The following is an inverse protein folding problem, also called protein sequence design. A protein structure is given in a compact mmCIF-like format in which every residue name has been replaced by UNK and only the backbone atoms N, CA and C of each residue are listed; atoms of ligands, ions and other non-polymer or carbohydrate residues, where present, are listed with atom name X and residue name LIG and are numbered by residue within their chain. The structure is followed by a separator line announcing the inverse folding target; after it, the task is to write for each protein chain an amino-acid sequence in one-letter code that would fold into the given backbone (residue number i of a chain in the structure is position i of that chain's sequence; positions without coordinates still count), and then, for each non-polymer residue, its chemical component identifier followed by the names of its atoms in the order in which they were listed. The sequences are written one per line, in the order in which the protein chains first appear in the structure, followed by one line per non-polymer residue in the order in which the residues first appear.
data_IF_228440680324
#
_entry.id   IF_228440680324
#
_cell.length_a   1.000
_cell.length_b   1.000
_cell.length_c   1.000
_cell.angle_alpha   90.00
_cell.angle_beta   90.00
_cell.angle_gamma   90.00
#
_symmetry.space_group_name_H-M   'P 1'
#
loop_
_entity.id
_entity.type
_entity.pdbx_description
1 polymer ?
#
# COMPACT_ATOMS: atom_id res chain seq x y z
N UNK A 1 -29.07 -35.54 7.02
CA UNK A 1 -29.88 -34.06 6.97
C UNK A 1 -28.27 -33.29 7.10
N UNK A 2 -27.17 -32.89 6.70
CA UNK A 2 -25.92 -32.73 6.94
C UNK A 2 -26.12 -30.81 7.24
N UNK A 3 -25.83 -30.57 8.66
CA UNK A 3 -25.52 -29.25 9.13
C UNK A 3 -24.59 -29.06 8.50
N UNK A 4 -24.24 -28.03 7.69
CA UNK A 4 -22.96 -26.81 6.95
C UNK A 4 -22.93 -26.11 8.33
N UNK A 5 -22.04 -26.38 9.03
CA UNK A 5 -21.22 -25.27 10.10
C UNK A 5 -20.72 -24.09 9.01
N UNK A 6 -20.80 -23.45 9.58
CA UNK A 6 -20.00 -21.82 8.54
C UNK A 6 -18.69 -21.89 9.90
N UNK A 7 -17.83 -21.75 8.60
CA UNK A 7 -16.64 -21.67 9.41
C UNK A 7 -16.42 -20.60 10.08
N UNK A 8 -15.75 -21.35 11.52
CA UNK A 8 -14.61 -19.61 12.39
C UNK A 8 -14.08 -18.89 12.02
N UNK A 9 -15.13 -17.23 11.47
CA UNK A 9 -14.58 -16.15 11.30
C UNK A 9 -13.66 -16.03 12.15
N UNK A 10 -12.33 -15.88 11.76
CA UNK A 10 -10.80 -15.16 13.09
C UNK A 10 -11.12 -13.94 12.86
N UNK A 11 -11.63 -13.64 13.87
CA UNK A 11 -11.69 -11.83 13.90
C UNK A 11 -9.79 -11.54 13.95
N UNK A 12 -9.56 -11.49 12.50
CA UNK A 12 -8.11 -10.67 13.23
C UNK A 12 -8.76 -9.29 13.60
N UNK A 13 -8.37 -8.34 15.02
CA UNK A 13 -8.63 -7.35 15.00
C UNK A 13 -7.79 -6.28 14.57
N UNK A 14 -8.53 -5.45 13.82
CA UNK A 14 -8.82 -4.64 12.79
C UNK A 14 -8.60 -3.32 14.09
N UNK A 15 -7.54 -3.65 14.58
CA UNK A 15 -6.43 -2.55 15.29
C UNK A 15 -6.22 -1.68 14.56
N UNK A 16 -6.30 -1.37 13.09
CA UNK A 16 -5.92 0.00 12.45
C UNK A 16 -6.33 0.64 13.34
N UNK A 17 -6.84 0.55 14.58
CA UNK A 17 -7.12 2.68 15.25
C UNK A 17 -5.62 2.83 15.03
N UNK A 18 -5.73 3.63 13.47
CA UNK A 18 -4.42 4.78 12.86
C UNK A 18 -4.62 5.63 14.22
N UNK A 19 -3.19 5.51 14.66
CA UNK A 19 -2.43 6.62 15.29
C UNK A 19 -1.64 7.24 14.07
N UNK A 20 -3.04 8.08 13.70
CA UNK A 20 -2.42 8.95 12.98
C UNK A 20 -1.96 10.34 13.17
N UNK A 21 -0.79 10.27 14.49
CA UNK A 21 -0.19 11.22 15.04
C UNK A 21 1.48 11.06 14.36
N UNK A 22 1.54 11.00 13.24
CA UNK A 22 2.69 11.63 12.53
C UNK A 22 2.64 11.77 11.15
N UNK A 23 3.56 12.60 10.56
CA UNK A 23 3.59 13.71 9.58
C UNK A 23 4.18 12.74 8.48
N UNK A 24 3.63 11.75 7.94
CA UNK A 24 3.70 10.90 6.53
C UNK A 24 3.44 11.55 5.69
N UNK A 25 4.00 11.38 4.38
CA UNK A 25 3.67 11.77 3.36
C UNK A 25 2.51 11.08 2.20
N UNK A 26 2.23 11.59 1.68
CA UNK A 26 0.71 11.26 1.17
C UNK A 26 1.35 10.48 -0.08
N UNK A 27 0.50 9.31 -0.10
CA UNK A 27 0.81 8.72 -1.68
C UNK A 27 -0.22 8.24 -2.10
N UNK A 28 -1.35 8.25 -1.32
CA UNK A 28 -3.15 7.55 -1.85
C UNK A 28 -3.00 6.69 -2.67
N UNK A 29 -3.06 5.86 -2.18
CA UNK A 29 -3.20 4.08 -2.30
C UNK A 29 -4.30 3.73 -1.39
N UNK A 30 -5.33 2.85 -1.77
CA UNK A 30 -6.05 2.16 -1.43
C UNK A 30 -5.59 0.79 -1.20
N UNK A 31 -5.62 0.00 0.02
CA UNK A 31 -4.85 -1.53 0.09
C UNK A 31 -5.53 -2.73 -0.76
N UNK A 32 -5.50 -3.37 -1.05
CA UNK A 32 -6.20 -4.95 -0.79
C UNK A 32 -5.98 -5.54 0.31
N UNK A 33 -6.74 -5.55 1.56
CA UNK A 33 -7.48 -6.43 2.56
C UNK A 33 -7.07 -7.77 2.30
N UNK A 34 -7.21 -8.35 1.19
CA UNK A 34 -7.91 -9.39 0.75
C UNK A 34 -7.11 -10.37 -0.09
N UNK A 35 -5.46 -9.60 0.15
CA UNK A 35 -4.18 -11.08 -0.79
C UNK A 35 -3.28 -10.88 0.38
N UNK A 36 -3.11 -12.39 0.67
CA UNK A 36 -1.88 -12.91 1.69
C UNK A 36 -0.28 -12.52 0.72
N UNK A 37 -0.46 -11.93 -0.30
CA UNK A 37 0.76 -12.02 -1.11
C UNK A 37 1.59 -11.21 -0.38
N UNK A 38 3.27 -11.73 -0.74
CA UNK A 38 4.32 -10.97 0.08
C UNK A 38 4.75 -9.59 -0.66
N UNK A 39 4.15 -8.73 0.00
CA UNK A 39 4.40 -6.97 -0.59
C UNK A 39 2.91 -6.40 0.07
N UNK A 40 3.07 -5.05 -0.92
CA UNK A 40 1.48 -4.10 -0.10
C UNK A 40 0.84 -4.29 -1.47
N UNK A 41 -0.43 -5.18 -1.67
CA UNK A 41 -1.35 -5.04 -2.91
C UNK A 41 -1.68 -4.07 -2.40
N UNK A 42 -2.22 -3.44 -3.87
CA UNK A 42 -3.04 -2.36 -4.12
C UNK A 42 -4.28 -2.53 -5.02
N UNK A 43 -5.40 -2.37 -4.43
CA UNK A 43 -6.75 -2.78 -5.00
C UNK A 43 -7.08 -1.01 -5.76
N UNK A 44 -6.23 -0.43 -5.56
CA UNK A 44 -6.75 0.91 -6.60
C UNK A 44 -6.28 2.00 -6.33
N UNK A 45 -5.82 3.45 -6.87
CA UNK A 45 -5.72 4.47 -6.29
C UNK A 45 -6.63 5.69 -6.03
N UNK A 46 -6.59 6.45 -5.45
CA UNK A 46 -7.12 7.68 -5.15
C UNK A 46 -6.86 8.95 -6.32
N UNK A 47 -8.52 8.83 -6.78
CA UNK A 47 -7.87 10.42 -8.16
C UNK A 47 -7.27 11.55 -7.62
N UNK A 48 -6.16 11.75 -8.42
CA UNK A 48 -5.37 12.63 -8.43
C UNK A 48 -4.19 12.51 -7.51
N UNK A 49 -4.41 11.70 -6.70
CA UNK A 49 -3.28 11.55 -5.59
C UNK A 49 -1.84 11.25 -6.47
N UNK A 50 -1.22 11.16 -5.65
CA UNK A 50 0.56 11.12 -6.24
C UNK A 50 0.73 9.94 -6.89
N UNK A 51 -0.22 8.54 -6.40
CA UNK A 51 0.56 7.55 -6.53
C UNK A 51 -0.78 7.28 -7.94
N UNK A 52 -1.52 7.80 -8.40
CA UNK A 52 -1.92 7.90 -9.38
C UNK A 52 -1.50 8.62 -10.71
N UNK A 53 -0.68 9.89 -10.21
CA UNK A 53 0.27 10.62 -11.27
C UNK A 53 1.16 9.74 -11.46
N UNK A 54 2.15 8.88 -10.19
CA UNK A 54 3.58 7.88 -10.63
C UNK A 54 2.10 6.96 -11.35
N UNK A 55 1.73 6.44 -11.51
CA UNK A 55 1.12 5.53 -12.52
C UNK A 55 0.36 4.10 -12.25
N UNK A 56 0.60 4.33 -10.85
CA UNK A 56 0.23 3.00 -10.05
C UNK A 56 -1.19 2.75 -10.78
N UNK A 57 -1.21 1.60 -10.42
CA UNK A 57 -3.22 0.80 -10.60
C UNK A 57 -3.15 -0.41 -9.98
N UNK A 58 -4.78 -0.32 -9.89
CA UNK A 58 -5.04 -1.52 -9.14
C UNK A 58 -5.09 -2.36 -10.01
N UNK A 59 -4.38 -3.60 -9.09
CA UNK A 59 -3.64 -4.55 -9.15
C UNK A 59 -2.00 -4.70 -9.28
N UNK A 60 -1.42 -3.55 -8.90
CA UNK A 60 -0.12 -3.50 -8.75
C UNK A 60 0.51 -4.34 -7.18
N UNK A 61 1.44 -5.18 -7.10
CA UNK A 61 1.51 -5.26 -5.76
C UNK A 61 3.39 -4.47 -5.32
N UNK A 62 3.19 -3.72 -4.19
CA UNK A 62 4.47 -2.93 -4.04
C UNK A 62 5.12 -3.95 -3.27
N UNK A 63 6.56 -4.11 -4.10
CA UNK A 63 7.58 -4.65 -3.46
C UNK A 63 8.65 -4.01 -3.28
N UNK A 64 9.05 -3.26 -3.46
CA UNK A 64 10.50 -2.18 -2.83
C UNK A 64 9.68 -0.67 -3.53
N UNK A 65 10.05 0.26 -1.90
CA UNK A 65 9.73 1.54 -1.92
C UNK A 65 11.47 2.43 -1.58
N UNK A 66 12.30 3.02 -2.56
CA UNK A 66 13.28 3.83 -2.79
C UNK A 66 14.45 2.65 -2.42
N UNK A 67 15.00 1.99 -1.16
CA UNK A 67 15.81 1.19 -1.20
C UNK A 67 15.57 0.53 0.22
N UNK A 68 13.97 0.08 0.21
CA UNK A 68 13.45 -0.63 1.19
C UNK A 68 12.44 -1.57 0.48
N UNK A 69 12.94 -2.90 0.62
CA UNK A 69 11.80 -3.63 0.56
C UNK A 69 10.27 -3.81 1.41
N UNK A 70 9.30 -3.86 0.44
CA UNK A 70 8.54 -4.04 1.12
C UNK A 70 7.62 -5.47 1.20
N UNK A 71 7.32 -6.28 2.50
CA UNK A 71 6.80 -7.43 2.70
C UNK A 71 5.56 -7.32 2.81
N UNK A 72 5.06 -6.27 3.29
CA UNK A 72 3.64 -5.51 3.36
C UNK A 72 3.16 -4.44 3.73
N UNK A 73 2.31 -3.92 4.15
CA UNK A 73 1.35 -2.60 4.04
C UNK A 73 1.92 -2.09 5.38
N UNK A 74 2.77 -2.56 6.61
CA UNK A 74 3.19 -1.98 7.75
C UNK A 74 4.97 -1.45 7.17
N UNK A 75 5.47 -2.34 6.29
CA UNK A 75 7.09 -1.87 5.74
C UNK A 75 6.59 -0.67 5.45
N UNK A 76 5.40 -0.69 4.22
CA UNK A 76 5.39 0.47 3.24
C UNK A 76 4.83 1.25 3.74
N UNK A 77 4.04 1.46 5.21
CA UNK A 77 4.05 3.28 5.90
C UNK A 77 4.99 3.01 6.72
N UNK A 78 5.78 2.39 7.16
CA UNK A 78 7.38 2.82 7.99
C UNK A 78 8.13 3.25 6.91
N UNK A 79 8.62 2.65 5.64
CA UNK A 79 9.31 3.32 4.24
C UNK A 79 8.83 4.43 4.24
N UNK A 80 7.38 4.95 3.97
CA UNK A 80 7.06 6.42 3.20
C UNK A 80 7.21 7.35 4.07
N UNK A 81 7.35 7.10 5.95
CA UNK A 81 7.89 8.08 6.70
C UNK A 81 8.95 8.53 6.43
N UNK A 82 10.09 8.01 6.09
CA UNK A 82 11.52 7.96 5.67
C UNK A 82 11.79 9.47 4.47
N UNK A 83 10.77 9.70 3.80
CA UNK A 83 10.73 10.52 2.90
C UNK A 83 10.05 11.65 2.84
N UNK A 84 10.32 12.88 2.29
CA UNK A 84 9.38 13.95 2.86
C UNK A 84 8.40 14.60 1.76
N UNK A 85 7.54 15.03 1.87
CA UNK A 85 6.49 16.24 0.85
C UNK A 85 7.32 16.69 -0.26
N UNK A 86 7.06 16.33 -1.53
CA UNK A 86 7.48 16.80 -2.34
C UNK A 86 9.09 15.81 -3.11
N UNK A 87 8.64 14.96 -2.12
CA UNK A 87 10.03 13.79 -2.71
C UNK A 87 9.79 12.89 -4.07
N UNK A 88 10.71 12.84 -4.96
CA UNK A 88 10.51 11.38 -5.70
C UNK A 88 11.13 10.17 -5.63
N UNK A 89 10.15 9.49 -5.45
CA UNK A 89 10.50 7.55 -4.79
C UNK A 89 10.04 6.87 -5.89
N UNK A 90 11.69 6.33 -6.08
CA UNK A 90 11.46 5.11 -7.17
C UNK A 90 10.35 4.15 -5.98
N UNK A 91 9.29 3.29 -6.83
CA UNK A 91 8.42 2.38 -6.67
C UNK A 91 8.61 1.28 -7.34
N UNK A 92 8.49 -0.24 -6.68
CA UNK A 92 9.01 -1.15 -7.46
C UNK A 92 7.98 -1.87 -7.47
N UNK A 93 6.84 -2.38 -8.42
CA UNK A 93 5.66 -2.87 -8.33
C UNK A 93 5.98 -4.34 -9.84
N UNK A 94 4.86 -5.26 -8.68
CA UNK A 94 4.70 -6.51 -9.67
C UNK A 94 3.55 -6.13 -10.24
N UNK A 95 2.89 -6.02 -11.81
CA UNK A 95 2.26 -6.26 -12.50
C UNK A 95 1.85 -7.29 -13.71
N UNK A 96 1.17 -7.97 -13.34
CA UNK A 96 1.11 -8.86 -14.28
C UNK A 96 2.48 -9.90 -14.48
N UNK A 97 2.43 -10.21 -13.35
CA UNK A 97 4.12 -10.96 -13.27
C UNK A 97 5.15 -10.37 -13.31
N UNK A 98 5.34 -9.24 -13.74
CA UNK A 98 6.77 -8.74 -14.61
C UNK A 98 6.92 -7.17 -13.50
N UNK A 99 8.26 -7.45 -12.94
CA UNK A 99 8.44 -5.91 -12.24
C UNK A 99 8.37 -4.71 -13.58
N UNK A 100 7.29 -3.73 -12.53
CA UNK A 100 7.76 -2.53 -13.37
C UNK A 100 8.40 -1.28 -12.31
N UNK A 101 8.90 -0.56 -12.74
CA UNK A 101 9.26 0.41 -11.84
C UNK A 101 9.35 1.98 -12.09
N UNK A 102 8.44 2.56 -11.37
CA UNK A 102 7.97 3.89 -11.50
C UNK A 102 8.38 4.70 -10.54
N UNK A 103 8.00 6.20 -10.61
CA UNK A 103 8.73 7.00 -9.86
C UNK A 103 7.28 8.11 -9.52
N UNK A 104 7.10 7.91 -8.46
CA UNK A 104 6.34 8.58 -7.70
C UNK A 104 6.28 10.07 -6.87
N UNK A 105 6.13 11.02 -6.85
CA UNK A 105 6.27 12.45 -6.31
C UNK A 105 5.35 12.35 -5.07
N UNK A 106 5.59 12.44 -4.24
CA UNK A 106 4.92 12.78 -2.59
C UNK A 106 4.10 13.26 -2.42
N UNK A 107 3.12 13.76 -2.07
CA UNK A 107 2.63 15.25 -1.44
C UNK A 107 2.67 15.15 0.41
N UNK A 108 2.16 16.48 0.54
CA UNK A 108 1.54 16.42 2.29
C UNK A 108 0.88 15.75 2.71
N UNK A 109 1.47 15.89 3.86
CA UNK A 109 -0.17 14.48 4.93
C UNK A 109 -1.17 15.74 4.61
N UNK A 110 -2.46 14.77 3.84
CA UNK A 110 -3.52 15.63 3.66
C UNK A 110 -4.60 15.86 5.48
N UNK A 111 -4.67 16.93 5.68
CA UNK A 111 -5.08 16.95 6.88
C UNK A 111 -6.77 16.77 7.28
#
# INVERSE_FOLDING_TARGET
LATTERPKYLHIAGQATLERSGSRPYFGSIPDFSSDAAGYAIQGVAPGSPAEKGGILGGDLIIQLGEQKIGGLDDFDLALRRFAPGEEVNVTVVRQGAEVKLKVTLAAPRG
#
